data_IF_263882441345
#
_entry.id   IF_263882441345
#
_cell.length_a   1.000
_cell.length_b   1.000
_cell.length_c   1.000
_cell.angle_alpha   90.00
_cell.angle_beta   90.00
_cell.angle_gamma   90.00
#
_symmetry.space_group_name_H-M   'P 1'
#
loop_
_entity.id
_entity.type
_entity.pdbx_description
1 polymer ?
#
# COMPACT_ATOMS: atom_id res chain seq x y z
N UNK A 1 -11.72 16.73 1.34
CA UNK A 1 -11.24 15.87 2.80
C UNK A 1 -12.24 14.67 2.50
N UNK A 2 -11.61 13.13 2.69
CA UNK A 2 -12.37 11.60 2.60
C UNK A 2 -11.90 11.11 4.19
N UNK A 3 -12.50 10.26 4.41
CA UNK A 3 -11.81 9.22 5.40
C UNK A 3 -12.10 8.30 4.81
N UNK A 4 -11.53 7.47 4.69
CA UNK A 4 -11.26 5.59 4.90
C UNK A 4 -11.17 5.08 5.20
N UNK A 5 -12.25 3.69 5.78
CA UNK A 5 -11.85 2.77 7.25
C UNK A 5 -11.87 1.76 6.35
N UNK A 6 -10.72 0.80 6.28
CA UNK A 6 -11.08 -0.99 5.64
C UNK A 6 -10.20 -1.49 6.12
N UNK A 7 -10.34 -2.86 6.40
CA UNK A 7 -9.32 -3.77 6.37
C UNK A 7 -8.68 -4.29 4.91
N UNK A 8 -7.41 -4.58 5.35
CA UNK A 8 -6.65 -5.81 3.69
C UNK A 8 -5.74 -6.13 4.42
N UNK A 9 -5.52 -7.14 3.53
CA UNK A 9 -4.21 -8.02 3.35
C UNK A 9 -3.50 -8.11 2.52
N UNK A 10 -2.30 -7.92 2.68
CA UNK A 10 -1.55 -7.91 1.68
C UNK A 10 -0.52 -8.50 1.59
N UNK A 11 0.13 -9.47 0.74
CA UNK A 11 0.52 -10.88 0.55
C UNK A 11 1.96 -10.70 -0.59
N UNK A 12 3.00 -11.10 -0.66
CA UNK A 12 4.21 -11.56 -1.57
C UNK A 12 3.65 -12.53 -2.32
N UNK A 13 3.72 -12.25 -3.38
CA UNK A 13 3.62 -13.32 -4.41
C UNK A 13 5.22 -14.51 -4.40
N UNK A 14 5.39 -15.61 -4.37
CA UNK A 14 6.29 -16.45 -4.83
C UNK A 14 6.44 -16.96 -6.12
N UNK A 15 5.89 -16.52 -7.27
CA UNK A 15 5.81 -17.30 -8.55
C UNK A 15 6.56 -15.72 -9.35
N UNK A 16 6.74 -15.86 -10.50
CA UNK A 16 6.69 -14.57 -11.69
C UNK A 16 5.79 -14.09 -11.67
N UNK A 17 5.46 -12.69 -12.58
CA UNK A 17 4.47 -11.76 -12.80
C UNK A 17 4.04 -12.22 -13.89
N UNK A 18 4.58 -12.93 -14.60
CA UNK A 18 3.64 -13.53 -15.73
C UNK A 18 3.12 -14.72 -15.39
N UNK A 19 3.57 -15.51 -14.46
CA UNK A 19 2.64 -16.94 -13.84
C UNK A 19 1.61 -16.33 -13.03
N UNK A 20 1.78 -15.59 -12.24
CA UNK A 20 0.96 -15.17 -11.57
C UNK A 20 -0.71 -14.31 -12.69
N UNK A 21 -0.01 -13.74 -13.63
CA UNK A 21 -1.06 -13.12 -15.10
C UNK A 21 -1.87 -14.08 -15.30
N UNK A 22 -0.89 -15.54 -15.63
CA UNK A 22 -1.44 -16.48 -16.36
C UNK A 22 -2.33 -17.33 -15.00
N UNK A 23 -2.19 -17.45 -14.17
CA UNK A 23 -2.72 -18.07 -12.98
C UNK A 23 -4.43 -17.49 -12.76
N UNK A 24 -4.27 -15.99 -12.40
CA UNK A 24 -5.41 -15.29 -12.79
C UNK A 24 -6.36 -15.77 -13.79
N UNK A 25 -5.38 -15.42 -14.82
CA UNK A 25 -6.65 -15.16 -16.27
C UNK A 25 -7.38 -16.89 -15.98
N UNK A 26 -6.79 -17.74 -15.53
CA UNK A 26 -7.11 -19.07 -15.73
C UNK A 26 -8.20 -19.81 -14.58
N UNK A 27 -8.17 -18.91 -13.81
CA UNK A 27 -8.91 -18.85 -12.32
C UNK A 27 -10.45 -17.73 -13.29
N UNK A 28 -10.20 -16.93 -14.21
CA UNK A 28 -11.38 -16.50 -14.82
C UNK A 28 -11.70 -15.13 -14.43
N UNK A 29 -10.44 -14.12 -13.61
CA UNK A 29 -10.07 -12.88 -13.36
C UNK A 29 -9.63 -12.15 -14.59
N UNK A 30 -10.86 -11.25 -14.91
CA UNK A 30 -10.51 -10.05 -15.90
C UNK A 30 -9.33 -9.04 -15.75
N UNK A 31 -8.52 -8.77 -16.45
CA UNK A 31 -7.84 -7.24 -16.12
C UNK A 31 -8.59 -6.34 -16.24
N UNK A 32 -8.77 -5.28 -15.16
CA UNK A 32 -8.92 -4.20 -15.31
C UNK A 32 -8.18 -2.75 -15.14
N UNK A 33 -8.35 -2.20 -14.12
CA UNK A 33 -7.93 -0.67 -14.28
C UNK A 33 -6.65 -1.02 -13.75
N UNK A 34 -5.86 0.26 -14.55
CA UNK A 34 -4.33 0.36 -14.47
C UNK A 34 -4.23 2.08 -14.23
N UNK A 35 -3.07 1.90 -13.32
CA UNK A 35 -2.51 3.61 -12.36
C UNK A 35 -0.87 2.64 -11.99
N UNK A 36 -0.31 4.31 -12.38
CA UNK A 36 0.61 4.65 -11.34
C UNK A 36 0.52 5.04 -10.19
N UNK A 37 1.65 5.20 -9.39
CA UNK A 37 1.56 5.60 -7.51
C UNK A 37 2.59 6.04 -7.11
N UNK A 38 3.07 7.41 -7.01
CA UNK A 38 4.33 7.42 -6.44
C UNK A 38 4.22 8.51 -5.02
N UNK A 39 4.28 7.39 -3.94
CA UNK A 39 4.33 8.21 -2.57
C UNK A 39 5.34 8.70 -2.14
N UNK A 40 5.54 9.94 -1.63
CA UNK A 40 6.49 10.83 -1.04
C UNK A 40 6.64 10.20 0.68
N UNK A 41 7.07 9.88 1.55
CA UNK A 41 7.26 9.87 2.82
C UNK A 41 7.85 11.16 3.35
N UNK A 42 6.96 12.26 3.80
CA UNK A 42 7.78 13.01 4.46
C UNK A 42 7.71 12.74 6.13
N UNK A 43 8.60 13.29 6.83
CA UNK A 43 8.79 12.81 8.59
C UNK A 43 9.38 14.38 8.96
N UNK A 44 9.33 14.80 9.92
CA UNK A 44 9.78 15.72 11.06
C UNK A 44 10.90 15.61 11.25
N UNK A 45 11.72 17.09 10.84
CA UNK A 45 13.30 17.03 10.63
C UNK A 45 13.99 16.92 12.44
N UNK A 46 13.16 16.76 13.18
CA UNK A 46 13.33 16.84 15.20
C UNK A 46 13.55 15.19 15.40
N UNK A 47 12.41 14.44 14.51
CA UNK A 47 12.74 12.70 14.92
C UNK A 47 14.05 12.28 15.05
N UNK A 48 14.65 11.75 16.02
CA UNK A 48 15.92 10.70 16.26
C UNK A 48 15.51 9.29 15.69
N UNK A 49 15.95 8.98 14.55
CA UNK A 49 15.53 7.81 13.94
C UNK A 49 16.20 6.67 14.48
N UNK A 50 17.48 6.86 15.77
CA UNK A 50 17.88 6.34 16.00
C UNK A 50 17.47 5.45 17.16
N UNK A 51 16.49 6.35 17.99
CA UNK A 51 15.95 5.53 19.22
C UNK A 51 14.08 5.43 18.84
N UNK A 52 13.68 5.34 17.33
CA UNK A 52 12.14 4.89 17.01
C UNK A 52 12.63 3.96 16.27
N UNK A 53 11.10 2.69 16.32
CA UNK A 53 11.07 1.56 15.57
C UNK A 53 10.62 2.33 14.09
N UNK A 54 10.72 1.64 13.19
CA UNK A 54 10.51 1.95 11.35
C UNK A 54 8.86 1.94 11.49
N UNK A 55 8.18 1.55 12.67
CA UNK A 55 6.36 1.72 12.83
C UNK A 55 6.33 2.95 13.42
N UNK A 56 7.44 3.45 14.57
CA UNK A 56 7.20 4.78 15.01
C UNK A 56 7.17 5.95 13.99
N UNK A 57 8.68 5.76 13.14
CA UNK A 57 8.85 7.02 12.39
C UNK A 57 7.87 7.03 11.05
N UNK A 58 7.24 6.31 10.96
CA UNK A 58 5.91 5.87 9.42
C UNK A 58 4.61 6.28 10.30
N UNK A 59 4.16 5.96 11.87
CA UNK A 59 3.13 6.64 12.59
C UNK A 59 3.02 8.19 12.03
N UNK A 60 4.42 9.06 12.46
CA UNK A 60 4.39 10.49 11.80
C UNK A 60 4.89 10.33 11.24
N UNK A 61 4.91 10.18 9.85
CA UNK A 61 4.68 10.65 8.53
C UNK A 61 3.48 11.25 7.55
N UNK A 62 3.84 12.37 6.93
CA UNK A 62 2.38 12.60 5.86
C UNK A 62 3.01 11.63 4.29
N UNK A 63 2.37 11.70 3.57
CA UNK A 63 2.06 11.34 2.41
C UNK A 63 1.77 12.27 0.94
N UNK A 64 2.60 12.83 0.73
CA UNK A 64 2.18 13.21 -0.64
C UNK A 64 1.80 12.44 -1.71
N UNK A 65 0.92 12.11 -2.28
CA UNK A 65 0.94 11.13 -3.55
C UNK A 65 0.35 11.49 -4.72
N UNK A 66 1.11 11.51 -5.39
CA UNK A 66 0.81 11.66 -7.05
C UNK A 66 0.26 10.15 -7.92
N UNK A 67 -0.70 10.61 -8.20
CA UNK A 67 -1.32 8.98 -9.30
C UNK A 67 -1.46 9.17 -10.59
N UNK A 68 -1.21 8.52 -11.70
CA UNK A 68 -1.78 8.52 -12.54
C UNK A 68 -2.81 7.34 -12.89
N UNK A 69 -4.25 7.94 -13.57
CA UNK A 69 -5.22 6.98 -13.50
C UNK A 69 -5.61 7.02 -14.73
N UNK A 70 -5.45 6.40 -15.94
CA UNK A 70 -5.74 6.40 -17.35
C UNK A 70 -5.98 8.11 -17.50
N UNK A 71 -4.83 8.44 -17.36
CA UNK A 71 -4.57 9.94 -17.91
C UNK A 71 -4.63 11.35 -16.99
N UNK A 72 -5.77 10.69 -15.84
CA UNK A 72 -6.12 11.59 -15.00
C UNK A 72 -4.87 11.57 -13.41
N UNK A 73 -5.00 12.94 -13.55
CA UNK A 73 -3.85 13.09 -12.71
C UNK A 73 -4.45 13.44 -10.70
N UNK A 74 -4.50 12.69 -10.22
CA UNK A 74 -5.02 12.89 -8.63
C UNK A 74 -4.02 13.01 -8.13
N UNK A 75 -3.96 14.06 -7.18
CA UNK A 75 -2.83 14.05 -6.12
C UNK A 75 -3.41 14.32 -4.78
N UNK A 76 -2.88 14.21 -3.46
CA UNK A 76 -3.49 14.02 -2.37
C UNK A 76 -2.18 14.56 -1.43
N UNK A 77 -2.49 15.11 0.12
CA UNK A 77 -1.77 14.65 1.29
C UNK A 77 -2.82 13.55 1.72
N UNK A 78 -1.82 12.37 1.94
CA UNK A 78 -2.37 11.54 3.08
C UNK A 78 -1.85 11.28 4.58
N UNK A 79 -2.71 10.95 5.54
CA UNK A 79 -2.27 10.67 6.65
C UNK A 79 -3.20 9.37 6.71
N UNK A 80 -1.42 8.08 6.79
CA UNK A 80 -2.62 7.17 7.33
C UNK A 80 -2.22 6.66 8.74
N UNK A 81 -3.24 6.30 9.73
CA UNK A 81 -3.19 5.68 10.26
C UNK A 81 -3.51 3.95 10.77
N UNK A 82 -2.54 3.02 11.27
CA UNK A 82 -3.10 1.96 11.26
C UNK A 82 -3.19 1.27 13.09
N UNK A 83 -3.90 0.52 13.25
CA UNK A 83 -3.68 -0.48 14.48
C UNK A 83 -3.34 -1.47 14.63
N UNK A 84 -2.23 -1.87 14.94
CA UNK A 84 -1.93 -2.92 14.44
C UNK A 84 -1.63 -3.85 16.27
N UNK A 85 -2.33 -5.22 16.44
CA UNK A 85 -1.95 -6.19 17.93
C UNK A 85 -0.56 -6.27 17.58
N UNK A 86 -0.09 -6.98 18.98
CA UNK A 86 0.97 -7.82 19.55
C UNK A 86 1.38 -8.21 18.76
N UNK A 87 0.93 -9.08 17.91
CA UNK A 87 1.12 -9.93 16.31
C UNK A 87 1.29 -9.44 15.49
N UNK A 88 1.65 -8.13 15.35
CA UNK A 88 2.10 -7.40 14.07
C UNK A 88 0.36 -7.45 12.76
N UNK A 89 -0.64 -7.94 13.29
CA UNK A 89 -1.44 -7.77 12.28
C UNK A 89 -2.02 -6.62 12.62
N UNK A 90 -2.98 -6.14 11.10
CA UNK A 90 -3.49 -4.42 11.40
C UNK A 90 -4.84 -5.09 11.88
N UNK A 91 -5.64 -4.62 12.96
CA UNK A 91 -6.50 -4.67 13.48
C UNK A 91 -7.66 -3.32 12.70
N UNK A 92 -7.19 -2.31 12.42
CA UNK A 92 -8.01 -1.55 11.62
C UNK A 92 -6.86 -0.47 11.04
N UNK A 93 -6.93 -0.04 9.78
CA UNK A 93 -6.67 1.31 8.42
C UNK A 93 -7.68 2.10 8.60
N UNK A 94 -7.07 3.26 8.55
CA UNK A 94 -7.72 4.75 8.60
C UNK A 94 -6.61 5.54 7.78
N UNK A 95 -7.61 6.14 6.55
CA UNK A 95 -6.40 7.44 5.56
C UNK A 95 -7.47 8.62 5.72
N UNK A 96 -6.65 9.11 6.25
CA UNK A 96 -7.03 10.42 5.88
C UNK A 96 -6.76 11.83 4.62
N UNK A 97 -7.21 12.00 3.76
CA UNK A 97 -6.88 12.03 2.46
C UNK A 97 -7.48 13.99 2.27
N UNK A 98 -6.74 15.01 1.60
CA UNK A 98 -6.58 15.91 1.33
C UNK A 98 -6.17 15.96 0.10
N UNK A 99 -7.24 16.14 -1.05
CA UNK A 99 -6.68 16.92 -2.84
C UNK A 99 -6.22 17.85 -2.69
N UNK A 100 -4.83 17.85 -3.06
CA UNK A 100 -4.23 19.25 -4.01
C UNK A 100 -3.82 19.38 -5.03
N UNK A 101 -3.79 20.65 -5.64
CA UNK A 101 -3.56 21.33 -7.08
C UNK A 101 -2.21 20.42 -7.30
N UNK A 102 -0.85 20.48 -6.71
CA UNK A 102 0.15 20.21 -7.44
C UNK A 102 1.39 19.69 -5.56
N UNK A 103 1.52 18.79 -5.95
CA UNK A 103 2.46 17.83 -4.95
C UNK A 103 3.61 18.40 -4.78
N UNK A 104 4.59 18.87 -5.56
CA UNK A 104 5.61 19.48 -5.31
C UNK A 104 5.57 20.95 -4.36
N UNK A 105 4.14 21.41 -4.64
CA UNK A 105 4.03 22.51 -3.55
C UNK A 105 3.73 22.20 -2.81
N UNK A 106 3.25 21.07 -2.19
CA UNK A 106 2.58 20.06 -1.12
C UNK A 106 3.87 19.54 -0.61
N UNK A 107 5.10 19.04 -0.79
CA UNK A 107 6.30 18.81 -0.43
C UNK A 107 6.95 20.04 -0.19
N UNK A 108 7.05 21.10 -0.30
CA UNK A 108 7.60 22.24 -0.15
C UNK A 108 6.69 22.89 0.46
N UNK A 109 5.78 23.26 1.14
CA UNK A 109 5.19 23.50 2.08
C UNK A 109 5.27 22.68 3.48
N UNK A 110 5.95 21.46 3.82
CA UNK A 110 6.27 20.43 4.46
C UNK A 110 7.56 20.77 4.86
N UNK A 111 8.12 20.90 3.76
CA UNK A 111 9.57 21.09 4.47
C UNK A 111 9.87 22.23 4.80
N UNK A 112 9.26 23.49 4.41
CA UNK A 112 9.02 24.91 5.53
C UNK A 112 8.76 24.69 6.62
N UNK A 113 7.54 23.59 6.56
CA UNK A 113 6.80 23.14 8.34
C UNK A 113 8.03 22.74 8.83
N UNK A 114 9.29 21.95 8.36
CA UNK A 114 10.10 21.57 8.99
C UNK A 114 10.18 19.88 9.10
N UNK A 115 9.29 19.59 7.95
CA UNK A 115 9.54 18.12 7.44
C UNK A 115 10.52 18.26 6.64
N UNK A 116 10.77 16.63 6.25
CA UNK A 116 11.77 16.05 5.05
C UNK A 116 11.42 14.45 4.40
N UNK A 117 11.64 14.54 3.20
CA UNK A 117 11.22 13.71 2.05
C UNK A 117 12.72 12.43 2.63
N UNK A 118 11.87 10.98 3.51
CA UNK A 118 12.75 10.26 3.87
C UNK A 118 12.96 8.94 2.74
N UNK A 119 11.78 8.48 2.25
CA UNK A 119 11.92 8.10 0.95
C UNK A 119 10.87 8.29 -0.05
N UNK A 120 10.71 7.43 -1.09
CA UNK A 120 9.89 7.67 -2.47
C UNK A 120 9.74 6.12 -2.72
N UNK A 121 8.00 5.54 -2.65
CA UNK A 121 7.61 4.38 -3.36
C UNK A 121 6.59 4.66 -4.43
N UNK A 122 7.54 4.29 -5.88
CA UNK A 122 7.18 4.09 -6.38
C UNK A 122 6.63 2.61 -7.16
N UNK A 123 5.34 2.36 -7.20
CA UNK A 123 4.45 1.35 -7.86
C UNK A 123 3.14 1.57 -9.11
N UNK A 124 3.52 0.22 -9.74
CA UNK A 124 2.43 0.37 -10.91
C UNK A 124 1.12 -0.48 -10.37
N UNK A 125 0.08 -0.25 -10.38
CA UNK A 125 -0.71 -0.98 -9.70
C UNK A 125 -1.80 -1.47 -11.15
N UNK A 126 -2.08 -2.84 -10.98
CA UNK A 126 -3.35 -3.37 -12.12
C UNK A 126 -3.98 -3.99 -11.35
N UNK A 127 -5.61 -3.75 -11.49
CA UNK A 127 -6.60 -4.36 -10.87
C UNK A 127 -7.33 -5.34 -11.42
N UNK A 128 -7.33 -6.67 -10.78
CA UNK A 128 -8.46 -7.86 -11.72
C UNK A 128 -9.92 -7.82 -10.70
N UNK A 129 -10.66 -8.16 -11.36
CA UNK A 129 -11.79 -8.35 -11.01
C UNK A 129 -12.37 -9.70 -11.35
N UNK A 130 -12.83 -10.48 -10.58
CA UNK A 130 -13.90 -11.98 -10.87
C UNK A 130 -15.26 -11.97 -9.92
N UNK A 131 -16.38 -11.72 -11.08
CA UNK A 131 -17.59 -11.69 -9.83
C UNK A 131 -17.74 -10.42 -9.36
N UNK A 132 -17.63 -10.52 -7.95
CA UNK A 132 -17.83 -9.44 -6.95
C UNK A 132 -16.57 -9.38 -6.20
N UNK A 133 -15.60 -9.72 -6.51
CA UNK A 133 -14.13 -9.77 -6.41
C UNK A 133 -13.09 -8.75 -7.07
N UNK A 134 -12.73 -8.22 -6.04
CA UNK A 134 -11.71 -7.02 -6.55
C UNK A 134 -10.00 -7.44 -5.64
N UNK A 135 -8.95 -7.62 -6.66
CA UNK A 135 -7.94 -7.53 -6.44
C UNK A 135 -6.16 -6.92 -6.76
N UNK A 136 -5.81 -6.26 -5.91
CA UNK A 136 -4.71 -5.07 -6.67
C UNK A 136 -3.55 -5.98 -6.70
N UNK A 137 -3.01 -5.99 -8.01
CA UNK A 137 -1.66 -6.75 -7.92
C UNK A 137 -0.55 -5.11 -8.16
N UNK A 138 0.06 -5.39 -7.44
CA UNK A 138 0.89 -4.19 -6.64
C UNK A 138 2.68 -4.34 -7.19
N UNK A 139 3.25 -3.61 -8.66
CA UNK A 139 4.46 -3.68 -9.13
C UNK A 139 5.30 -2.80 -7.98
N UNK A 140 5.90 -2.58 -7.30
CA UNK A 140 6.95 -1.73 -6.88
C UNK A 140 7.92 -1.81 -7.31
N UNK A 141 8.54 -0.54 -7.45
CA UNK A 141 9.81 -0.50 -8.45
C UNK A 141 11.05 -1.15 -7.37
N UNK A 142 11.98 -1.89 -7.97
CA UNK A 142 12.95 -2.27 -6.86
C UNK A 142 12.74 -3.04 -5.86
N UNK A 143 11.28 -3.68 -5.90
CA UNK A 143 10.93 -4.53 -4.94
C UNK A 143 10.15 -5.56 -5.80
N UNK A 144 9.31 -6.95 -4.48
CA UNK A 144 8.47 -7.27 -4.31
C UNK A 144 7.31 -7.05 -5.15
N UNK A 145 6.39 -8.03 -5.70
CA UNK A 145 5.68 -8.13 -6.57
C UNK A 145 3.80 -8.34 -5.27
N UNK A 146 3.16 -7.24 -4.97
CA UNK A 146 2.26 -7.65 -4.01
C UNK A 146 1.30 -7.99 -4.39
N UNK A 147 0.03 -8.79 -3.86
CA UNK A 147 -1.43 -8.66 -3.77
C UNK A 147 -1.70 -8.17 -2.48
N UNK A 148 -2.77 -7.12 -3.16
CA UNK A 148 -3.80 -6.46 -2.14
C UNK A 148 -4.91 -7.02 -2.29
N UNK A 149 -6.07 -6.89 -0.73
CA UNK A 149 -7.51 -7.56 -0.95
C UNK A 149 -7.66 -6.44 0.30
N UNK A 150 -8.71 -5.72 -0.27
CA UNK A 150 -9.63 -5.06 0.75
C UNK A 150 -11.29 -5.62 1.19
N UNK A 151 -11.40 -5.65 2.43
CA UNK A 151 -12.78 -5.75 2.68
C UNK A 151 -14.14 -5.19 2.27
N UNK A 152 -14.65 -5.71 1.99
CA UNK A 152 -15.94 -4.69 1.08
C UNK A 152 -17.20 -5.20 1.92
N UNK A 153 -18.19 -5.36 1.02
CA UNK A 153 -19.28 -5.71 1.55
C UNK A 153 -19.56 -6.85 1.35
N UNK A 154 -19.05 -7.61 0.58
CA UNK A 154 -19.27 -9.02 0.20
C UNK A 154 -17.89 -9.63 0.94
N UNK A 155 -16.93 -9.22 1.34
CA UNK A 155 -16.07 -9.82 2.12
C UNK A 155 -15.58 -8.95 3.36
N UNK A 156 -16.36 -9.15 4.21
CA UNK A 156 -16.28 -8.45 5.47
C UNK A 156 -15.39 -8.84 6.57
N UNK A 157 -14.36 -9.95 6.62
CA UNK A 157 -13.63 -9.89 7.64
C UNK A 157 -12.18 -10.71 7.16
N UNK A 158 -11.01 -10.28 7.53
CA UNK A 158 -10.06 -10.74 7.17
C UNK A 158 -9.87 -12.46 6.93
N UNK A 159 -10.47 -12.70 7.83
CA UNK A 159 -10.86 -14.61 7.64
C UNK A 159 -10.82 -14.60 6.68
N UNK A 160 -12.14 -14.06 5.99
CA UNK A 160 -12.95 -14.57 4.67
C UNK A 160 -11.74 -14.62 3.35
N UNK A 161 -11.21 -12.96 3.71
CA UNK A 161 -9.87 -12.74 2.48
C UNK A 161 -8.39 -13.75 2.68
N UNK A 162 -8.29 -13.92 3.78
CA UNK A 162 -7.34 -15.46 4.20
C UNK A 162 -7.73 -16.66 3.60
N UNK A 163 -9.30 -17.26 3.37
CA UNK A 163 -9.65 -17.87 2.89
C UNK A 163 -9.97 -17.93 1.71
N UNK A 164 -10.45 -17.07 1.32
CA UNK A 164 -10.44 -17.04 -0.47
C UNK A 164 -9.10 -16.56 -1.28
N UNK A 165 -8.22 -16.45 -0.85
CA UNK A 165 -6.98 -16.53 -1.32
C UNK A 165 -6.34 -17.89 -1.78
N UNK A 166 -6.24 -18.44 -0.29
CA UNK A 166 -6.08 -20.06 -0.10
C UNK A 166 -7.29 -20.62 -0.92
N UNK A 167 -8.32 -20.59 -1.26
CA UNK A 167 -9.32 -20.87 -2.83
C UNK A 167 -8.98 -20.92 -3.64
N UNK A 168 -8.45 -19.60 -4.03
CA UNK A 168 -7.92 -19.09 -5.31
C UNK A 168 -6.41 -20.14 -5.65
N UNK A 169 -6.33 -20.60 -5.16
CA UNK A 169 -4.63 -20.73 -4.99
C UNK A 169 -3.51 -20.03 -5.57
N UNK A 170 -3.93 -19.03 -4.80
CA UNK A 170 -3.16 -17.95 -5.02
C UNK A 170 -1.44 -18.29 -4.88
N UNK A 171 -0.40 -18.21 -5.70
CA UNK A 171 1.43 -18.71 -5.51
C UNK A 171 1.48 -17.54 -4.87
N UNK A 172 1.60 -17.76 -2.93
CA UNK A 172 1.67 -16.53 -2.34
C UNK A 172 2.87 -17.27 -1.30
N UNK A 173 3.66 -16.20 -0.39
CA UNK A 173 4.14 -16.60 0.67
C UNK A 173 3.41 -16.89 2.33
N UNK A 174 3.00 -17.99 2.35
CA UNK A 174 2.42 -18.89 3.27
C UNK A 174 2.62 -18.41 4.73
N UNK A 175 1.57 -17.59 5.48
CA UNK A 175 1.84 -17.45 6.68
C UNK A 175 2.05 -15.48 7.06
N UNK A 176 2.53 -15.13 6.47
CA UNK A 176 2.56 -13.42 6.09
C UNK A 176 1.35 -13.02 5.32
N UNK A 177 0.42 -12.43 6.20
CA UNK A 177 -0.64 -11.99 5.23
C UNK A 177 -0.92 -10.07 5.70
N UNK A 178 0.25 -9.96 6.07
CA UNK A 178 0.12 -8.70 6.38
C UNK A 178 1.70 -7.80 5.88
N UNK A 179 2.16 -8.15 4.67
CA UNK A 179 3.51 -7.51 4.17
C UNK A 179 2.85 -5.79 4.41
N UNK A 180 4.21 -5.07 5.21
CA UNK A 180 4.21 -3.93 5.49
C UNK A 180 5.07 -3.22 4.52
N UNK A 181 4.78 -2.90 3.10
CA UNK A 181 5.45 -2.33 2.09
C UNK A 181 6.19 -1.10 2.70
N UNK A 182 5.96 -0.25 2.95
CA UNK A 182 6.71 0.77 3.93
C UNK A 182 7.14 0.85 4.74
N UNK A 183 7.19 -0.07 5.78
CA UNK A 183 7.95 -0.58 6.95
C UNK A 183 9.59 -1.38 6.09
N UNK A 184 8.92 -1.96 5.25
CA UNK A 184 10.25 -2.73 4.08
C UNK A 184 11.24 -1.64 3.61
N UNK A 185 10.36 -1.04 2.55
CA UNK A 185 11.16 -0.05 2.16
C UNK A 185 11.92 0.82 2.71
N UNK A 186 11.64 1.29 4.23
CA UNK A 186 12.12 2.15 5.13
C UNK A 186 13.49 1.38 6.09
N UNK A 187 13.04 0.05 6.13
CA UNK A 187 14.33 -0.57 6.84
C UNK A 187 15.04 -0.83 5.50
N UNK A 188 15.37 -1.10 4.58
CA UNK A 188 16.16 -0.86 3.48
C UNK A 188 17.46 0.53 3.62
N UNK A 189 16.51 1.49 3.79
CA UNK A 189 16.96 2.97 3.81
C UNK A 189 17.68 3.24 5.18
N UNK A 190 17.02 2.43 6.06
CA UNK A 190 18.10 2.40 7.48
C UNK A 190 18.87 1.52 8.14
N UNK A 191 19.16 0.77 6.62
CA UNK A 191 19.86 -0.86 7.20
C UNK A 191 19.57 -1.41 8.51
N UNK A 192 18.29 -1.46 8.52
CA UNK A 192 18.14 -2.26 9.94
C UNK A 192 17.58 -3.55 9.77
#
# INVERSE_FOLDING_TARGET
MSVKEANEITIKITCSNEQLIKHLTDKGFCEGRKFTLDDYYLIPKNLKLDELTTRDILSKSVIIRYIVDDGKIIQKITLKKKDINGNGEILSQKAINCDILDYKAGINLFNELGYYQIMNIKESDIIYYKDKLELAIKFIENSNTLIEIETDDNFKTIVELKQLVTELEIPIEKGNYFVKKAEDELNKILKR
#
